data_IF_324952970037
#
_entry.id   IF_324952970037
#
_cell.length_a   1.000
_cell.length_b   1.000
_cell.length_c   1.000
_cell.angle_alpha   90.00
_cell.angle_beta   90.00
_cell.angle_gamma   90.00
#
_symmetry.space_group_name_H-M   'P 1'
#
loop_
_entity.id
_entity.type
_entity.pdbx_description
1 polymer ?
#
# COMPACT_ATOMS: atom_id res chain seq x y z
N UNK A 1 -3.69 -38.42 -9.23
CA UNK A 1 -4.77 -38.13 -8.20
C UNK A 1 -3.88 -36.68 -7.12
N UNK A 2 -4.75 -35.24 -7.40
CA UNK A 2 -3.93 -34.25 -6.54
C UNK A 2 -4.25 -34.86 -5.28
N UNK A 3 -2.90 -34.41 -4.63
CA UNK A 3 -3.13 -34.77 -3.08
C UNK A 3 -3.66 -33.25 -2.23
N UNK A 4 -4.35 -33.87 -1.38
CA UNK A 4 -5.35 -32.99 -0.55
C UNK A 4 -4.33 -32.75 0.58
N UNK A 5 -4.13 -31.47 1.20
CA UNK A 5 -3.05 -30.95 2.22
C UNK A 5 -4.05 -30.79 3.61
N UNK A 6 -3.91 -31.30 4.48
CA UNK A 6 -5.22 -31.00 5.33
C UNK A 6 -4.04 -30.17 6.40
N UNK A 7 -4.51 -29.09 7.25
CA UNK A 7 -3.82 -28.23 8.58
C UNK A 7 -5.00 -27.64 9.17
N UNK A 8 -4.58 -26.99 9.88
CA UNK A 8 -5.71 -26.78 11.03
C UNK A 8 -6.13 -25.19 10.63
N UNK A 9 -5.36 -24.25 10.00
CA UNK A 9 -5.21 -22.93 9.86
C UNK A 9 -4.76 -22.72 8.23
N UNK A 10 -5.82 -22.21 7.26
CA UNK A 10 -4.52 -21.74 5.94
C UNK A 10 -4.93 -20.29 5.97
N UNK A 11 -3.74 -19.98 5.52
CA UNK A 11 -3.54 -18.10 5.61
C UNK A 11 -3.32 -18.01 3.78
N UNK A 12 -4.14 -17.27 3.60
CA UNK A 12 -4.80 -16.98 2.33
C UNK A 12 -3.74 -15.85 1.52
N UNK A 13 -2.88 -15.74 1.07
CA UNK A 13 -1.94 -14.12 0.72
C UNK A 13 -0.80 -13.93 1.45
N UNK A 14 0.19 -13.84 1.06
CA UNK A 14 1.42 -14.14 1.21
C UNK A 14 2.27 -12.51 1.63
N UNK A 15 1.57 -11.39 1.79
CA UNK A 15 1.66 -10.09 1.67
C UNK A 15 2.10 -9.67 3.84
N UNK A 16 2.45 -8.75 4.06
CA UNK A 16 2.32 -8.30 5.30
C UNK A 16 1.49 -8.84 6.67
N UNK A 17 0.20 -8.96 6.52
CA UNK A 17 -0.76 -9.30 7.20
C UNK A 17 -0.42 -10.78 7.51
N UNK A 18 -0.84 -11.30 5.58
CA UNK A 18 -0.45 -13.09 6.00
C UNK A 18 0.66 -13.85 6.53
N UNK A 19 1.99 -13.19 6.60
CA UNK A 19 3.17 -13.68 7.27
C UNK A 19 3.24 -12.97 8.37
N UNK A 20 2.54 -12.14 9.20
CA UNK A 20 2.28 -11.60 10.21
C UNK A 20 1.31 -12.83 11.26
N UNK A 21 0.18 -13.19 10.55
CA UNK A 21 -0.58 -13.95 10.97
C UNK A 21 -0.33 -15.57 10.94
N UNK A 22 0.67 -16.50 10.00
CA UNK A 22 1.39 -17.12 10.24
C UNK A 22 2.45 -17.41 11.40
N UNK A 23 3.21 -15.79 11.22
CA UNK A 23 4.36 -15.71 12.38
C UNK A 23 3.82 -16.07 13.68
N UNK A 24 2.52 -15.31 14.25
CA UNK A 24 2.11 -15.51 15.37
C UNK A 24 1.24 -16.70 15.48
N UNK A 25 0.60 -17.23 14.66
CA UNK A 25 0.33 -19.08 14.67
C UNK A 25 1.02 -19.82 14.96
N UNK A 26 2.34 -19.48 14.63
CA UNK A 26 3.33 -20.41 14.57
C UNK A 26 4.08 -20.27 16.00
N UNK A 27 3.98 -19.27 16.80
CA UNK A 27 4.27 -19.14 17.76
C UNK A 27 3.31 -19.36 19.13
N UNK A 28 2.23 -19.55 18.65
CA UNK A 28 1.15 -20.43 19.92
C UNK A 28 1.20 -21.69 19.24
N UNK A 29 2.24 -22.34 18.49
CA UNK A 29 2.02 -23.89 18.24
C UNK A 29 0.81 -24.26 17.07
N UNK A 30 0.44 -23.55 16.40
CA UNK A 30 -0.80 -23.87 15.86
C UNK A 30 -0.46 -24.32 14.53
N UNK A 31 -0.79 -25.37 13.80
CA UNK A 31 -0.32 -25.45 12.45
C UNK A 31 -1.04 -24.89 11.33
N UNK A 32 -0.59 -24.33 10.51
CA UNK A 32 -0.74 -23.42 9.66
C UNK A 32 -0.17 -23.72 8.08
N UNK A 33 -0.42 -23.50 7.20
CA UNK A 33 -0.36 -23.40 5.69
C UNK A 33 -0.47 -21.69 5.30
N UNK A 34 1.04 -21.00 4.97
CA UNK A 34 0.80 -20.34 4.29
C UNK A 34 0.41 -19.69 2.96
N UNK A 35 -0.59 -19.58 1.93
CA UNK A 35 -0.91 -20.14 0.53
C UNK A 35 -0.77 -18.64 -0.25
N UNK A 36 0.32 -18.55 -0.88
CA UNK A 36 0.71 -16.90 -1.97
C UNK A 36 0.67 -17.35 -3.34
N UNK A 37 0.12 -16.53 -4.21
CA UNK A 37 -0.21 -16.45 -5.49
C UNK A 37 0.77 -16.32 -6.04
N UNK A 38 1.89 -15.27 -5.95
CA UNK A 38 3.03 -15.29 -6.37
C UNK A 38 3.91 -16.50 -6.47
N UNK A 39 5.41 -16.55 -7.21
CA UNK A 39 6.69 -16.93 -6.66
C UNK A 39 6.91 -16.13 -5.47
N UNK A 40 6.59 -15.21 -4.57
CA UNK A 40 7.13 -14.94 -3.58
C UNK A 40 6.66 -13.96 -2.63
N UNK A 41 7.01 -14.08 -1.27
CA UNK A 41 6.64 -13.31 -0.53
C UNK A 41 6.22 -11.80 -0.62
N UNK A 42 5.68 -10.63 0.32
CA UNK A 42 5.96 -9.59 0.75
C UNK A 42 4.65 -9.02 0.17
N UNK A 43 3.97 -9.46 -1.04
CA UNK A 43 2.29 -9.19 -1.86
C UNK A 43 3.26 -7.87 -1.98
N UNK A 44 2.61 -6.50 -1.93
CA UNK A 44 2.68 -5.46 -2.36
C UNK A 44 3.97 -4.50 -1.97
N UNK A 45 4.75 -5.07 -0.85
CA UNK A 45 5.97 -4.95 -0.31
C UNK A 45 7.40 -5.86 -1.34
N UNK A 46 7.40 -5.16 -2.16
CA UNK A 46 8.34 -5.56 -3.19
C UNK A 46 9.81 -4.88 -3.31
N UNK A 47 10.83 -5.47 -2.56
CA UNK A 47 12.20 -4.77 -2.96
C UNK A 47 12.90 -5.61 -4.23
N UNK A 48 13.52 -5.47 -5.49
CA UNK A 48 14.11 -5.93 -6.38
C UNK A 48 15.64 -5.61 -5.75
N UNK A 49 16.75 -6.90 -6.14
CA UNK A 49 18.11 -6.85 -6.13
C UNK A 49 18.35 -5.99 -7.55
N UNK A 50 18.94 -4.72 -7.11
CA UNK A 50 20.22 -3.98 -8.39
C UNK A 50 21.36 -4.21 -8.21
N UNK A 51 21.73 -2.56 -8.73
CA UNK A 51 22.63 -1.68 -7.87
C UNK A 51 22.74 -1.32 -6.67
N UNK A 52 21.43 -0.87 -6.68
CA UNK A 52 20.78 -0.64 -5.26
C UNK A 52 19.68 -1.41 -5.17
N UNK A 53 18.81 -1.35 -3.63
CA UNK A 53 18.14 -1.83 -3.23
C UNK A 53 16.58 -1.01 -4.21
N UNK A 54 15.69 -1.29 -4.46
CA UNK A 54 14.72 -0.53 -4.97
C UNK A 54 13.14 -1.23 -4.00
N UNK A 55 12.68 -0.19 -3.86
CA UNK A 55 11.32 -0.70 -2.86
C UNK A 55 10.34 -0.28 -4.39
N UNK A 56 10.01 -1.53 -5.20
CA UNK A 56 8.83 -0.83 -6.37
C UNK A 56 7.26 -0.63 -5.56
N UNK A 57 7.34 -1.10 -4.04
CA UNK A 57 5.59 -1.20 -3.63
C UNK A 57 6.45 -0.37 -2.14
N UNK A 58 5.46 -0.20 -1.26
CA UNK A 58 6.14 0.37 0.08
C UNK A 58 7.14 0.20 0.06
N UNK A 59 7.78 1.77 0.80
CA UNK A 59 9.36 2.20 1.25
C UNK A 59 9.00 2.68 2.50
N UNK A 60 8.69 3.42 3.12
CA UNK A 60 8.63 3.76 4.08
C UNK A 60 7.99 3.31 5.10
N UNK A 61 8.54 3.09 6.36
CA UNK A 61 8.44 2.90 8.06
C UNK A 61 7.27 3.87 8.43
N UNK A 62 6.30 4.46 8.25
CA UNK A 62 5.19 5.36 8.27
C UNK A 62 4.95 4.85 10.08
N UNK A 63 4.78 5.92 10.63
CA UNK A 63 4.73 5.91 12.23
C UNK A 63 5.71 4.59 12.96
N UNK A 64 6.87 5.05 12.55
CA UNK A 64 8.42 3.95 13.06
C UNK A 64 8.14 4.16 14.52
N UNK A 65 7.87 4.97 15.41
CA UNK A 65 8.22 4.69 16.79
C UNK A 65 7.51 4.40 16.89
N UNK A 66 6.20 3.49 16.73
CA UNK A 66 5.46 2.27 17.02
C UNK A 66 4.81 1.28 15.74
N UNK A 67 5.93 1.44 14.73
CA UNK A 67 5.79 0.32 13.44
C UNK A 67 6.21 -0.86 14.03
N UNK A 68 5.99 -1.94 13.99
CA UNK A 68 6.47 -3.81 14.30
C UNK A 68 7.48 -3.73 13.44
N UNK A 69 7.08 -3.72 12.23
CA UNK A 69 8.47 -3.87 11.48
C UNK A 69 9.81 -3.07 11.60
N UNK A 70 10.15 -2.01 12.10
CA UNK A 70 10.91 -1.47 12.27
C UNK A 70 11.60 -2.73 13.25
N UNK A 71 11.47 -2.84 14.66
CA UNK A 71 11.96 -3.86 15.48
C UNK A 71 12.29 -5.35 14.78
N UNK A 72 11.38 -5.41 14.05
CA UNK A 72 11.46 -6.70 12.77
C UNK A 72 12.72 -6.13 12.02
N UNK A 73 12.56 -5.37 11.32
CA UNK A 73 13.60 -5.19 10.84
C UNK A 73 15.30 -4.78 11.39
N UNK A 74 15.68 -4.40 12.50
CA UNK A 74 16.51 -4.59 13.83
C UNK A 74 17.28 -5.88 14.00
N UNK A 75 16.39 -6.82 14.71
CA UNK A 75 16.26 -7.91 14.47
C UNK A 75 16.75 -9.09 13.38
N UNK A 76 16.37 -8.59 12.48
CA UNK A 76 16.82 -9.48 11.07
C UNK A 76 18.10 -8.20 10.97
N UNK A 77 18.96 -7.45 11.81
CA UNK A 77 20.52 -7.00 11.26
C UNK A 77 20.47 -5.82 10.28
N UNK A 78 19.20 -5.17 9.87
CA UNK A 78 19.04 -4.38 8.69
C UNK A 78 19.29 -3.13 9.19
N UNK A 79 20.02 -2.23 8.70
CA UNK A 79 20.01 -0.65 8.87
C UNK A 79 19.44 0.20 8.54
N UNK A 80 18.41 1.33 9.46
CA UNK A 80 17.52 2.10 9.48
C UNK A 80 18.10 3.17 9.52
N UNK A 81 17.48 4.03 8.04
CA UNK A 81 17.42 5.36 7.71
C UNK A 81 16.41 6.16 8.43
N UNK A 82 17.44 6.91 9.40
CA UNK A 82 16.32 7.97 9.78
C UNK A 82 16.31 9.21 9.23
N UNK A 83 17.03 9.36 8.51
CA UNK A 83 16.84 10.51 7.34
C UNK A 83 14.98 11.39 7.36
N UNK A 84 15.27 12.41 8.01
CA UNK A 84 13.61 13.46 7.75
C UNK A 84 12.89 13.13 6.49
N UNK A 85 11.96 12.73 5.84
CA UNK A 85 11.65 12.51 4.56
C UNK A 85 11.64 13.55 3.70
N UNK A 86 11.68 13.53 2.64
CA UNK A 86 11.71 14.40 1.72
C UNK A 86 10.39 15.27 1.83
N UNK A 87 9.47 14.97 1.76
CA UNK A 87 7.66 16.15 2.25
C UNK A 87 7.69 16.28 3.55
N UNK A 88 8.77 16.70 3.98
CA UNK A 88 9.42 17.22 5.15
C UNK A 88 9.58 18.31 5.71
N UNK A 89 10.41 18.40 4.25
CA UNK A 89 11.88 19.36 3.79
C UNK A 89 10.80 20.37 3.06
N UNK A 90 11.35 21.57 3.26
CA UNK A 90 11.31 22.48 2.02
C UNK A 90 11.41 21.79 0.72
N UNK A 91 10.63 21.80 -0.38
CA UNK A 91 11.55 21.26 -2.00
C UNK A 91 12.68 22.19 -2.55
N UNK A 92 13.59 21.83 -3.42
CA UNK A 92 14.28 22.93 -4.35
C UNK A 92 13.36 23.86 -4.80
N UNK A 93 14.20 25.56 -4.56
CA UNK A 93 13.50 26.50 -5.06
C UNK A 93 12.96 26.49 -6.61
N UNK A 94 13.13 25.21 -7.77
CA UNK A 94 13.34 24.97 -8.85
C UNK A 94 11.54 24.90 -9.16
N UNK A 95 11.41 25.75 -9.96
CA UNK A 95 9.61 25.87 -10.76
C UNK A 95 8.77 26.04 -9.40
N UNK A 96 9.17 26.16 -8.25
CA UNK A 96 8.59 26.39 -7.03
C UNK A 96 9.37 27.24 -5.70
N UNK A 97 9.08 28.59 -6.14
CA UNK A 97 9.91 29.86 -5.49
C UNK A 97 9.07 29.32 -3.23
N UNK A 98 10.50 29.84 -2.91
CA UNK A 98 10.37 29.70 -1.23
C UNK A 98 8.95 30.33 -0.85
N UNK A 99 8.58 31.05 -1.07
CA UNK A 99 7.22 32.05 -0.76
C UNK A 99 6.25 31.07 -0.79
N UNK A 100 6.05 30.51 -2.25
CA UNK A 100 4.75 29.86 -2.97
C UNK A 100 4.75 28.63 -2.15
N UNK A 101 5.83 27.67 -1.35
CA UNK A 101 6.36 26.36 -0.42
C UNK A 101 5.58 26.91 0.73
N UNK A 102 5.50 28.01 1.05
CA UNK A 102 5.06 29.01 2.38
C UNK A 102 3.39 28.84 2.45
N UNK A 103 3.21 29.49 1.15
CA UNK A 103 2.25 29.30 0.60
C UNK A 103 0.94 28.23 0.07
N UNK A 104 1.56 27.52 -0.16
CA UNK A 104 1.07 26.11 -0.17
C UNK A 104 0.86 25.33 1.08
N UNK A 105 1.90 25.25 1.90
CA UNK A 105 1.99 24.55 3.09
C UNK A 105 0.97 25.31 4.00
N UNK A 106 0.48 26.60 4.31
CA UNK A 106 -0.68 26.87 4.64
C UNK A 106 -1.76 26.64 3.78
N UNK A 107 -2.42 26.73 3.16
CA UNK A 107 -3.58 25.86 2.53
C UNK A 107 -3.85 24.81 2.62
N UNK A 108 -2.17 24.23 2.56
CA UNK A 108 -2.38 22.26 2.81
C UNK A 108 -3.07 22.72 4.02
N UNK A 109 -2.17 23.08 5.84
CA UNK A 109 -2.74 23.12 6.90
C UNK A 109 -3.59 23.32 7.35
N UNK A 110 -4.52 24.33 6.48
CA UNK A 110 -6.11 24.83 6.56
C UNK A 110 -6.96 24.00 6.01
N UNK A 111 -6.55 22.94 4.91
CA UNK A 111 -7.20 22.15 4.24
C UNK A 111 -7.56 21.07 5.64
N UNK A 112 -6.89 20.72 5.92
CA UNK A 112 -6.98 19.61 7.15
C UNK A 112 -7.50 19.92 8.54
N UNK A 113 -7.28 21.22 8.92
CA UNK A 113 -8.18 21.98 10.01
C UNK A 113 -9.71 21.90 9.32
N UNK A 114 -9.98 22.27 8.28
CA UNK A 114 -11.62 21.89 7.45
C UNK A 114 -12.07 20.46 8.00
N UNK A 115 -10.97 19.83 7.91
CA UNK A 115 -11.49 18.68 7.91
C UNK A 115 -11.58 17.84 8.87
N UNK A 116 -10.45 17.97 10.12
CA UNK A 116 -10.61 17.48 11.22
C UNK A 116 -12.12 18.25 11.70
N UNK A 117 -13.03 19.29 11.05
CA UNK A 117 -13.85 19.95 11.50
C UNK A 117 -15.12 18.83 11.44
N UNK A 118 -14.95 17.37 10.54
CA UNK A 118 -15.91 16.78 10.74
C UNK A 118 -16.58 16.48 11.71
N UNK A 119 -17.58 16.29 12.36
CA UNK A 119 -18.18 15.94 13.01
C UNK A 119 -18.78 14.21 12.79
N UNK A 120 -18.65 13.90 13.65
CA UNK A 120 -19.20 11.82 13.51
C UNK A 120 -20.85 11.86 13.44
N UNK A 121 -21.64 12.97 13.74
CA UNK A 121 -22.83 12.95 13.35
C UNK A 121 -23.05 13.75 12.08
N UNK A 122 -22.24 13.77 11.12
CA UNK A 122 -22.42 14.50 9.85
C UNK A 122 -22.46 13.34 8.33
N UNK A 123 -22.80 13.40 7.89
CA UNK A 123 -22.58 12.35 6.74
C UNK A 123 -21.47 12.72 6.17
N UNK A 124 -21.16 11.60 5.92
CA UNK A 124 -19.90 11.03 5.10
C UNK A 124 -19.53 11.64 3.82
N UNK A 125 -18.69 12.69 3.53
CA UNK A 125 -18.50 13.32 1.93
C UNK A 125 -17.20 13.57 1.25
N UNK A 126 -17.23 13.50 -0.24
CA UNK A 126 -15.84 13.62 -0.20
C UNK A 126 -15.00 14.07 0.13
N UNK A 127 -13.50 14.35 1.01
CA UNK A 127 -12.81 15.17 1.23
C UNK A 127 -12.41 16.32 0.57
N UNK A 128 -12.88 16.47 -1.01
CA UNK A 128 -12.74 17.66 -1.89
C UNK A 128 -13.85 18.61 -1.33
N UNK A 129 -14.11 18.29 -0.54
CA UNK A 129 -15.81 19.26 0.07
C UNK A 129 -15.03 20.27 1.03
N UNK A 130 -13.97 19.75 1.60
CA UNK A 130 -13.12 20.63 2.28
C UNK A 130 -11.89 21.59 2.03
N UNK A 131 -12.23 21.64 0.30
CA UNK A 131 -10.67 22.30 0.17
C UNK A 131 -11.59 23.95 0.04
N UNK A 132 -10.17 24.84 -0.21
CA UNK A 132 -11.09 25.87 -0.06
C UNK A 132 -11.85 26.17 -1.73
N UNK A 133 -12.94 26.50 -1.52
CA UNK A 133 -13.42 27.47 -2.87
C UNK A 133 -12.76 28.49 -3.61
N UNK A 134 -12.44 27.88 -4.91
CA UNK A 134 -11.23 28.27 -5.74
C UNK A 134 -10.17 28.68 -5.14
N UNK A 135 -9.66 28.07 -4.48
CA UNK A 135 -8.37 27.90 -3.79
C UNK A 135 -7.36 27.77 -4.93
N UNK A 136 -5.93 28.67 -5.14
CA UNK A 136 -5.20 28.29 -6.19
C UNK A 136 -4.24 27.16 -5.73
N UNK A 137 -3.99 26.53 -5.05
CA UNK A 137 -3.53 25.69 -4.33
C UNK A 137 -3.97 23.89 -4.33
N UNK A 138 -5.79 24.36 -4.35
CA UNK A 138 -6.34 22.75 -4.53
C UNK A 138 -6.03 21.93 -5.95
N UNK A 139 -5.25 22.53 -6.85
CA UNK A 139 -4.94 21.32 -8.37
C UNK A 139 -3.39 20.65 -7.12
N UNK A 140 -2.61 21.19 -6.38
CA UNK A 140 -1.48 20.62 -5.68
C UNK A 140 -2.19 19.63 -4.61
N UNK A 141 -3.07 20.04 -3.79
CA UNK A 141 -3.31 19.63 -2.47
C UNK A 141 -4.03 18.41 -3.40
N UNK A 142 -5.05 18.29 -4.44
CA UNK A 142 -5.56 16.80 -5.22
C UNK A 142 -4.47 16.32 -5.38
N UNK A 143 -2.96 16.48 -6.48
CA UNK A 143 -2.16 15.83 -6.43
C UNK A 143 -1.46 14.98 -5.74
N UNK A 144 -1.23 16.06 -4.09
CA UNK A 144 -0.74 15.16 -3.16
C UNK A 144 -1.77 14.04 -2.52
N UNK A 145 -3.38 14.40 -2.23
CA UNK A 145 -4.09 13.35 -2.14
C UNK A 145 -3.78 12.12 -2.95
N UNK A 146 -3.31 12.27 -4.32
CA UNK A 146 -3.27 10.86 -5.18
C UNK A 146 -1.90 10.02 -4.98
N UNK A 147 -0.71 11.17 -4.34
CA UNK A 147 0.05 10.46 -4.13
C UNK A 147 -0.12 9.86 -2.58
N UNK A 148 -0.93 9.94 -1.48
CA UNK A 148 -1.13 9.48 -0.31
C UNK A 148 -1.93 8.47 -0.09
N UNK A 149 -3.24 8.44 -0.98
CA UNK A 149 -4.72 8.05 -0.99
C UNK A 149 -4.67 7.41 -2.36
N UNK A 150 -3.96 7.33 -3.39
CA UNK A 150 -3.90 6.77 -4.59
C UNK A 150 -5.12 7.23 -5.67
N UNK A 151 -5.60 8.32 -5.01
CA UNK A 151 -7.19 8.56 -5.76
C UNK A 151 -7.11 10.17 -5.20
N UNK A 152 -7.71 10.74 -6.33
CA UNK A 152 -8.08 12.39 -6.20
C UNK A 152 -9.38 12.77 -4.55
N UNK A 153 -9.03 14.11 -4.29
CA UNK A 153 -9.81 14.16 -2.98
C UNK A 153 -11.72 13.78 -3.17
N UNK A 154 -11.82 13.81 -4.82
CA UNK A 154 -13.19 13.68 -4.74
C UNK A 154 -13.88 12.47 -4.92
N UNK A 155 -13.21 11.16 -4.90
CA UNK A 155 -13.36 9.59 -4.91
C UNK A 155 -12.96 9.42 -3.02
N UNK A 156 -12.17 10.19 -2.12
CA UNK A 156 -11.54 9.75 -0.98
C UNK A 156 -13.16 9.98 -0.10
N UNK A 157 -13.21 9.02 0.81
CA UNK A 157 -14.08 9.82 2.46
C UNK A 157 -13.44 10.64 2.80
N UNK A 158 -13.95 11.64 3.27
CA UNK A 158 -13.69 12.55 4.23
C UNK A 158 -13.20 12.01 5.71
N UNK A 159 -14.02 11.33 5.83
CA UNK A 159 -14.46 10.58 7.30
C UNK A 159 -12.68 9.55 7.62
N UNK A 160 -12.86 8.35 6.57
CA UNK A 160 -12.11 7.38 6.45
C UNK A 160 -10.88 8.14 6.48
N UNK A 161 -10.39 9.45 5.48
CA UNK A 161 -9.34 10.28 5.45
C UNK A 161 -8.57 11.10 7.05
N UNK A 162 -9.47 11.46 7.77
CA UNK A 162 -9.68 12.02 8.83
C UNK A 162 -9.28 10.67 9.91
N UNK A 163 -9.44 9.59 9.86
CA UNK A 163 -8.99 8.84 10.47
C UNK A 163 -7.77 7.83 10.91
N UNK A 164 -6.84 8.50 9.86
CA UNK A 164 -5.89 7.97 9.15
C UNK A 164 -4.50 8.59 10.31
N UNK A 165 -4.18 7.16 11.05
CA UNK A 165 -3.36 7.74 12.02
C UNK A 165 -2.06 8.00 11.91
N UNK A 166 -0.93 9.12 11.63
CA UNK A 166 0.15 9.14 11.36
C UNK A 166 1.17 9.44 12.37
N UNK A 167 1.97 8.97 13.23
CA UNK A 167 2.90 9.88 14.67
C UNK A 167 3.81 10.70 13.69
N UNK A 168 4.40 10.93 12.18
CA UNK A 168 4.55 12.03 11.58
C UNK A 168 6.57 11.43 11.88
N UNK A 169 6.45 10.57 12.61
CA UNK A 169 7.81 9.68 12.36
C UNK A 169 8.19 8.75 11.22
N UNK A 170 8.97 9.35 10.37
CA UNK A 170 8.69 7.79 8.65
C UNK A 170 10.21 7.99 8.71
N UNK A 171 10.71 6.88 8.62
CA UNK A 171 12.06 5.86 8.37
C UNK A 171 11.97 5.08 7.04
N UNK A 172 13.38 4.37 7.02
CA UNK A 172 13.42 3.45 5.38
C UNK A 172 14.61 2.52 6.30
N UNK A 173 14.46 1.51 5.60
CA UNK A 173 14.88 0.30 5.33
C UNK A 173 16.26 0.38 4.48
N UNK A 174 17.06 0.29 4.65
CA UNK A 174 18.60 1.25 3.53
C UNK A 174 18.34 -0.73 2.31
N UNK A 175 18.45 -1.48 3.10
CA UNK A 175 18.35 -2.84 2.61
C UNK A 175 16.91 -2.90 1.49
N UNK A 176 15.71 -2.35 1.61
CA UNK A 176 14.98 -2.31 1.20
C UNK A 176 13.73 -2.94 2.37
N UNK A 177 12.73 -2.54 2.24
CA UNK A 177 11.22 -2.64 3.43
C UNK A 177 10.82 -4.28 2.98
N UNK A 178 10.71 -4.33 1.79
CA UNK A 178 9.98 -5.82 1.00
C UNK A 178 10.84 -6.82 1.68
N UNK A 179 12.01 -6.82 1.47
CA UNK A 179 13.32 -7.66 1.99
C UNK A 179 12.92 -7.61 3.67
N UNK A 180 12.85 -7.43 4.18
CA UNK A 180 12.29 -7.61 5.95
C UNK A 180 10.79 -7.93 5.51
N UNK A 181 9.60 -7.91 5.31
CA UNK A 181 8.59 -9.00 5.37
C UNK A 181 9.10 -10.07 5.13
N UNK A 182 9.52 -10.06 3.24
CA UNK A 182 9.75 -11.66 2.67
C UNK A 182 10.59 -12.77 4.08
N UNK A 183 11.47 -12.19 4.81
CA UNK A 183 12.26 -12.97 5.55
C UNK A 183 11.92 -12.94 6.75
N UNK A 184 10.80 -11.79 7.23
CA UNK A 184 9.91 -12.26 8.65
C UNK A 184 9.16 -13.73 7.98
N UNK A 185 8.72 -14.54 7.12
CA UNK A 185 8.32 -15.30 6.41
C UNK A 185 9.45 -16.95 6.35
N UNK A 186 10.75 -16.26 6.62
CA UNK A 186 11.44 -17.83 6.92
C UNK A 186 11.10 -18.47 7.34
N UNK A 187 11.38 -19.99 7.39
CA UNK A 187 10.91 -21.16 8.08
C UNK A 187 9.35 -21.64 8.26
N UNK A 188 8.83 -20.75 7.81
CA UNK A 188 7.31 -20.82 7.88
C UNK A 188 7.04 -21.59 6.89
N UNK A 189 5.79 -22.75 6.85
CA UNK A 189 5.28 -23.71 5.60
C UNK A 189 4.27 -22.68 4.77
N UNK A 190 5.14 -22.51 3.69
CA UNK A 190 4.41 -21.75 2.48
C UNK A 190 4.48 -22.72 1.49
N UNK A 191 3.21 -22.13 0.48
CA UNK A 191 3.07 -22.68 -0.65
C UNK A 191 2.89 -21.58 -1.80
N UNK A 192 4.20 -21.24 -2.77
CA UNK A 192 4.25 -20.23 -3.35
C UNK A 192 3.48 -21.08 -4.92
N UNK A 193 3.28 -19.51 -5.80
CA UNK A 193 2.93 -20.10 -6.78
C UNK A 193 1.37 -20.96 -6.99
N UNK A 194 0.63 -20.55 -6.06
CA UNK A 194 -0.93 -21.38 -5.65
C UNK A 194 -1.95 -21.04 -5.13
N UNK A 195 -2.15 -19.62 -6.40
CA UNK A 195 -3.44 -18.69 -6.12
C UNK A 195 -4.94 -20.23 -5.79
N UNK A 196 -5.81 -19.44 -4.50
CA UNK A 196 -7.06 -19.70 -4.11
C UNK A 196 -7.49 -19.24 -4.72
N UNK A 197 -8.80 -20.12 -5.50
CA UNK A 197 -9.66 -19.85 -6.49
C UNK A 197 -11.21 -20.11 -5.75
N UNK A 198 -11.62 -20.78 -5.02
CA UNK A 198 -12.71 -21.16 -4.22
C UNK A 198 -12.50 -21.64 -3.16
N UNK A 199 -13.47 -20.83 -1.96
CA UNK A 199 -13.62 -21.49 -0.54
C UNK A 199 -14.96 -21.75 -0.47
N UNK A 200 -15.25 -23.42 -0.43
CA UNK A 200 -15.83 -23.91 0.11
C UNK A 200 -16.12 -23.95 1.78
N UNK A 201 -17.58 -23.52 2.18
CA UNK A 201 -17.91 -23.19 3.73
C UNK A 201 -18.51 -24.32 4.30
N UNK A 202 -18.97 -25.11 3.64
CA UNK A 202 -20.52 -25.95 3.29
C UNK A 202 -20.45 -27.14 4.50
N UNK A 203 -19.11 -27.44 4.40
CA UNK A 203 -18.42 -28.36 5.34
C UNK A 203 -18.32 -27.81 6.69
N UNK A 204 -18.30 -28.93 7.78
CA UNK A 204 -17.36 -29.26 9.03
C UNK A 204 -16.23 -28.50 8.92
N UNK A 205 -15.27 -28.68 7.82
CA UNK A 205 -13.80 -27.99 7.57
C UNK A 205 -14.43 -27.39 5.90
N UNK A 206 -13.59 -25.71 6.30
CA UNK A 206 -13.70 -25.53 4.80
C UNK A 206 -12.50 -26.08 3.68
N UNK A 207 -12.86 -26.11 2.53
CA UNK A 207 -12.38 -26.63 1.58
C UNK A 207 -11.77 -25.47 0.66
N UNK A 208 -10.73 -25.37 0.38
CA UNK A 208 -9.84 -24.32 -0.96
C UNK A 208 -9.72 -25.22 -1.59
N UNK A 209 -9.80 -24.35 -3.22
CA UNK A 209 -9.49 -25.33 -4.61
C UNK A 209 -8.53 -24.15 -5.42
N UNK A 210 -7.40 -24.85 -5.27
CA UNK A 210 -5.62 -24.15 -6.01
C UNK A 210 -5.79 -25.28 -6.94
N UNK A 211 -4.91 -24.59 -8.13
CA UNK A 211 -4.28 -25.15 -9.27
C UNK A 211 -3.54 -27.14 -8.85
N UNK A 212 -2.57 -26.87 -7.46
CA UNK A 212 -1.99 -27.92 -7.06
C UNK A 212 -3.03 -28.90 -6.27
N UNK A 213 -4.38 -28.75 -6.42
CA UNK A 213 -5.27 -29.57 -5.45
C UNK A 213 -5.88 -28.97 -4.40
N UNK A 214 -6.96 -29.74 -3.65
CA UNK A 214 -7.68 -28.91 -2.19
C UNK A 214 -7.05 -28.79 -1.40
N UNK A 215 -7.14 -28.05 -0.51
CA UNK A 215 -6.64 -27.65 1.10
C UNK A 215 -7.80 -27.54 1.98
N UNK A 216 -7.88 -28.63 3.05
CA UNK A 216 -8.65 -28.62 3.86
C UNK A 216 -8.36 -27.84 5.21
N UNK A 217 -9.13 -27.22 5.80
CA UNK A 217 -8.59 -26.29 7.04
C UNK A 217 -10.10 -26.33 7.97
N UNK A 218 -9.50 -26.45 9.64
CA UNK A 218 -10.73 -25.41 10.36
C UNK A 218 -11.18 -24.56 10.26
N UNK A 219 -10.15 -23.36 9.62
CA UNK A 219 -10.21 -22.19 9.79
C UNK A 219 -9.28 -21.70 8.87
N UNK A 220 -9.44 -20.43 8.09
CA UNK A 220 -8.90 -19.79 6.86
C UNK A 220 -8.44 -17.86 7.44
N UNK A 221 -7.64 -17.80 7.61
CA UNK A 221 -7.27 -15.90 7.39
C UNK A 221 -7.14 -15.79 5.79
N UNK A 222 -7.93 -14.93 5.16
CA UNK A 222 -8.27 -13.92 4.16
C UNK A 222 -7.25 -12.83 4.26
N UNK A 223 -6.34 -12.67 3.33
CA UNK A 223 -5.28 -11.75 3.48
C UNK A 223 -5.19 -11.11 2.26
N UNK A 224 -5.88 -11.04 1.29
CA UNK A 224 -6.08 -11.13 -0.41
C UNK A 224 -6.51 -9.08 -0.55
N UNK A 225 -6.10 -8.81 -1.35
CA UNK A 225 -6.27 -7.35 -1.31
C UNK A 225 -7.59 -7.19 -2.35
N UNK A 226 -8.25 -6.25 -1.40
CA UNK A 226 -10.30 -5.66 -1.94
C UNK A 226 -10.67 -5.80 -3.06
N UNK A 227 -9.57 -5.46 -4.38
CA UNK A 227 -10.19 -6.10 -6.15
C UNK A 227 -10.37 -7.18 -6.14
N UNK A 228 -9.93 -8.14 -5.43
CA UNK A 228 -9.58 -9.91 -5.68
C UNK A 228 -10.87 -10.15 -4.90
N UNK A 229 -10.97 -9.65 -4.19
CA UNK A 229 -12.54 -9.88 -3.37
C UNK A 229 -13.89 -9.53 -3.95
N UNK A 230 -13.41 -8.31 -4.38
CA UNK A 230 -14.71 -6.87 -4.94
C UNK A 230 -15.42 -7.58 -6.42
N UNK A 231 -14.08 -8.66 -7.22
CA UNK A 231 -14.20 -8.73 -8.33
C UNK A 231 -14.40 -10.57 -7.88
N UNK A 232 -14.80 -11.05 -7.16
CA UNK A 232 -14.73 -12.37 -6.74
C UNK A 232 -14.06 -13.25 -7.24
N UNK A 233 -12.58 -12.67 -7.35
CA UNK A 233 -12.06 -14.06 -7.89
C UNK A 233 -10.93 -15.03 -6.73
N UNK A 234 -12.19 -14.44 -5.83
CA UNK A 234 -11.86 -15.91 -4.80
C UNK A 234 -13.42 -16.34 -5.09
N UNK A 235 -14.20 -17.24 -5.30
CA UNK A 235 -15.41 -17.39 -4.89
C UNK A 235 -15.79 -18.66 -3.26
N UNK A 236 -16.76 -17.50 -2.56
CA UNK A 236 -17.21 -18.10 -1.35
C UNK A 236 -18.62 -18.90 -1.54
N UNK A 237 -18.58 -20.25 -1.50
CA UNK A 237 -19.77 -21.18 -1.31
C UNK A 237 -20.14 -21.68 0.56
N UNK A 238 -21.25 -21.22 0.76
CA UNK A 238 -22.01 -19.94 0.12
C UNK A 238 -21.34 -18.27 -0.12
N UNK A 239 -21.93 -17.64 -0.82
CA UNK A 239 -21.28 -16.41 -0.80
C UNK A 239 -21.51 -15.91 0.22
N UNK A 240 -20.47 -14.67 0.28
CA UNK A 240 -20.30 -13.66 1.44
C UNK A 240 -20.65 -11.98 0.76
N UNK A 241 -22.09 -12.23 -0.27
CA UNK A 241 -22.23 -10.78 -0.27
C UNK A 241 -21.63 -9.43 0.63
N UNK A 242 -21.79 -9.32 1.76
CA UNK A 242 -20.92 -8.32 2.62
C UNK A 242 -19.96 -7.93 2.84
N UNK A 243 -19.52 -8.93 2.11
CA UNK A 243 -17.91 -9.25 2.80
C UNK A 243 -17.66 -8.20 0.51
N UNK A 244 -18.10 -9.07 -0.44
CA UNK A 244 -18.10 -8.00 -1.73
C UNK A 244 -18.38 -6.81 -1.66
N UNK A 245 -19.30 -6.54 -0.88
CA UNK A 245 -19.79 -4.63 -0.72
C UNK A 245 -19.02 -4.17 0.03
N UNK A 246 -18.39 -4.35 1.07
CA UNK A 246 -17.34 -3.56 2.16
C UNK A 246 -16.09 -4.05 1.45
N UNK A 247 -15.37 -4.55 0.44
CA UNK A 247 -14.51 -4.95 -0.67
C UNK A 247 -14.78 -3.73 -1.87
N UNK A 248 -16.14 -3.38 -2.26
CA UNK A 248 -16.10 -2.71 -3.49
C UNK A 248 -16.31 -1.03 -3.03
N UNK A 249 -16.89 -0.73 -1.68
CA UNK A 249 -16.82 0.39 -0.63
C UNK A 249 -14.81 0.94 -0.61
N UNK A 250 -14.07 -0.01 -0.82
CA UNK A 250 -12.67 0.10 -0.07
C UNK A 250 -12.02 -0.04 -1.52
N UNK A 251 -12.13 0.59 -2.46
CA UNK A 251 -10.81 -0.07 -4.08
C UNK A 251 -9.37 0.55 -3.39
N UNK A 252 -8.89 -0.06 -4.36
CA UNK A 252 -7.60 0.33 -4.26
C UNK A 252 -7.22 2.02 -5.57
N UNK A 253 -6.43 2.48 -4.85
CA UNK A 253 -5.76 3.50 -5.62
C UNK A 253 -4.80 3.04 -6.44
N UNK A 254 -4.08 3.64 -7.22
CA UNK A 254 -3.13 3.94 -7.98
C UNK A 254 -2.59 4.54 -7.27
N UNK A 255 -1.09 4.46 -7.26
CA UNK A 255 0.59 5.00 -6.99
C UNK A 255 1.63 3.94 -7.34
N UNK A 256 2.20 4.91 -8.76
CA UNK A 256 3.50 3.53 -9.33
C UNK A 256 4.41 4.38 -8.79
N UNK A 257 5.31 3.89 -9.08
CA UNK A 257 6.95 4.68 -9.01
C UNK A 257 7.58 4.02 -10.39
N UNK A 258 8.46 4.76 -10.94
CA UNK A 258 9.20 4.83 -11.81
C UNK A 258 10.80 5.49 -11.07
N UNK A 259 11.92 4.57 -10.79
CA UNK A 259 12.80 4.86 -10.79
C UNK A 259 13.90 5.10 -12.22
N UNK A 260 14.72 5.93 -12.48
CA UNK A 260 15.65 6.51 -12.78
C UNK A 260 17.14 6.86 -12.54
N UNK A 261 18.10 6.08 -13.09
CA UNK A 261 19.19 6.55 -13.10
C UNK A 261 19.47 8.26 -13.14
N UNK A 262 20.64 8.74 -12.40
CA UNK A 262 21.11 10.22 -12.69
C UNK A 262 22.25 10.40 -13.20
N UNK A 263 22.73 10.75 -13.85
CA UNK A 263 23.66 10.88 -14.31
C UNK A 263 24.24 12.85 -13.61
N UNK A 264 25.76 12.64 -13.34
CA UNK A 264 25.83 13.52 -12.41
C UNK A 264 25.82 13.86 -11.20
N UNK A 265 24.68 13.34 -10.43
CA UNK A 265 23.86 13.05 -9.32
C UNK A 265 24.53 14.39 -8.16
N UNK A 266 25.74 14.65 -8.20
CA UNK A 266 26.48 15.17 -7.12
C UNK A 266 25.99 16.82 -7.31
N UNK A 267 25.55 17.21 -8.51
CA UNK A 267 24.76 18.20 -8.98
C UNK A 267 23.70 18.63 -7.70
N UNK A 268 23.05 17.57 -7.01
CA UNK A 268 21.73 17.74 -7.12
C UNK A 268 21.45 17.34 -5.59
N UNK A 269 21.07 18.19 -4.70
CA UNK A 269 21.15 17.77 -2.94
C UNK A 269 20.42 16.35 -3.03
N UNK A 270 21.11 15.36 -1.99
CA UNK A 270 20.19 14.36 -1.58
C UNK A 270 18.88 14.34 -0.77
N UNK A 271 18.38 13.96 -1.06
CA UNK A 271 16.58 13.73 -0.50
C UNK A 271 15.76 15.17 -0.46
N UNK A 272 16.15 15.47 -1.80
CA UNK A 272 15.65 16.12 -2.26
C UNK A 272 14.65 16.38 -2.86
N UNK A 273 13.40 17.22 -3.09
CA UNK A 273 12.09 16.95 -3.20
C UNK A 273 11.65 17.72 -4.57
N UNK A 274 11.36 17.30 -5.56
CA UNK A 274 10.67 18.12 -6.35
C UNK A 274 8.84 17.92 -7.37
N UNK A 275 8.28 18.86 -7.41
CA UNK A 275 7.25 18.94 -8.58
C UNK A 275 7.38 18.90 -9.67
N UNK A 276 6.65 18.70 -10.78
CA UNK A 276 6.87 18.55 -12.16
C UNK A 276 5.95 19.75 -12.33
N UNK A 277 5.12 20.20 -11.85
CA UNK A 277 3.79 21.24 -12.12
C UNK A 277 3.39 21.44 -10.61
N UNK A 278 3.28 22.70 -10.21
CA UNK A 278 2.35 23.25 -9.06
C UNK A 278 0.86 24.04 -9.03
N UNK A 279 0.70 24.22 -10.39
CA UNK A 279 -0.89 24.54 -10.86
C UNK A 279 -1.74 23.72 -11.47
N UNK A 280 -1.53 22.34 -11.29
CA UNK A 280 -2.45 20.83 -11.46
C UNK A 280 -2.04 19.68 -10.88
N UNK A 281 -3.40 19.17 -11.15
CA UNK A 281 -3.12 17.78 -10.83
C UNK A 281 -2.38 16.64 -11.19
N UNK A 282 -2.06 16.75 -12.46
CA UNK A 282 -1.65 15.77 -13.38
C UNK A 282 -0.66 16.42 -13.30
N UNK A 283 0.35 15.85 -12.56
CA UNK A 283 1.75 16.29 -11.85
C UNK A 283 2.65 14.72 -11.55
N UNK A 284 4.05 15.03 -11.51
CA UNK A 284 4.98 13.83 -10.83
C UNK A 284 5.37 14.35 -9.64
N UNK A 285 5.69 13.34 -8.73
CA UNK A 285 6.68 13.88 -7.40
C UNK A 285 8.09 13.38 -7.52
N UNK A 286 9.02 13.86 -7.88
CA UNK A 286 10.38 13.46 -7.82
C UNK A 286 11.53 13.47 -6.79
N UNK A 287 11.96 12.49 -5.98
CA UNK A 287 12.79 12.12 -5.30
C UNK A 287 14.39 12.30 -5.85
N UNK A 288 14.76 12.84 -5.53
CA UNK A 288 16.36 13.06 -5.74
C UNK A 288 17.61 12.51 -4.78
N UNK A 289 18.29 11.60 -5.40
CA UNK A 289 19.28 10.96 -4.82
C UNK A 289 18.70 10.63 -3.56
N UNK A 290 18.01 9.63 -3.45
CA UNK A 290 17.67 9.03 -2.30
C UNK A 290 18.56 7.77 -1.69
N UNK A 291 18.41 7.90 -0.10
CA UNK A 291 19.91 7.79 0.13
C UNK A 291 21.31 8.10 -0.22
N UNK A 292 21.54 9.45 -1.02
CA UNK A 292 22.56 9.62 -1.59
C UNK A 292 22.66 9.20 -2.98
N UNK A 293 22.11 7.86 -3.56
CA UNK A 293 22.49 7.27 -4.42
C UNK A 293 22.29 8.19 -6.13
N UNK A 294 22.55 7.90 -7.20
CA UNK A 294 22.81 8.16 -8.48
C UNK A 294 21.34 7.87 -9.07
N UNK A 295 20.27 8.35 -8.33
CA UNK A 295 18.90 7.75 -8.66
C UNK A 295 17.68 8.72 -8.57
N UNK A 296 16.75 8.79 -9.00
CA UNK A 296 15.60 9.79 -9.38
C UNK A 296 14.29 8.50 -8.74
N UNK A 297 13.81 8.78 -8.11
CA UNK A 297 12.45 8.15 -7.28
C UNK A 297 11.12 8.37 -7.55
N UNK A 298 10.68 8.60 -8.91
CA UNK A 298 9.28 9.53 -9.42
C UNK A 298 7.99 8.84 -8.73
N UNK A 299 6.95 9.51 -8.67
CA UNK A 299 5.60 8.71 -8.15
C UNK A 299 5.10 9.40 -9.12
N UNK A 300 3.73 8.65 -9.01
CA UNK A 300 2.67 9.08 -9.94
C UNK A 300 1.49 8.59 -9.79
N UNK A 301 0.20 9.38 -9.24
CA UNK A 301 -0.72 8.74 -8.18
C UNK A 301 -2.65 8.90 -8.65
N UNK A 302 -3.41 8.21 -8.89
CA UNK A 302 -4.61 8.10 -9.40
C UNK A 302 -5.21 8.35 -10.41
N UNK A 303 -5.86 9.41 -11.01
CA UNK A 303 -5.59 9.55 -12.03
C UNK A 303 -4.75 9.08 -13.51
N UNK A 304 -3.86 10.06 -12.87
CA UNK A 304 -2.39 10.34 -14.16
C UNK A 304 -1.65 8.44 -13.83
N UNK A 305 -1.54 8.12 -12.83
CA UNK A 305 -1.05 6.89 -12.78
C UNK A 305 -2.13 5.87 -13.17
N UNK A 306 -3.29 5.99 -13.80
CA UNK A 306 -4.10 5.18 -14.57
C UNK A 306 -4.42 5.49 -15.84
N UNK A 307 -3.82 6.65 -16.36
CA UNK A 307 -3.46 6.77 -17.58
C UNK A 307 -1.97 6.74 -18.15
N UNK A 308 -1.01 6.72 -17.73
CA UNK A 308 0.09 6.24 -17.54
C UNK A 308 0.52 4.59 -18.08
N UNK A 309 -0.65 3.77 -17.34
CA UNK A 309 -0.38 2.53 -17.03
C UNK A 309 -1.17 2.35 -18.69
N UNK A 310 -2.29 2.51 -18.59
CA UNK A 310 -2.86 2.46 -19.96
C UNK A 310 -2.04 2.77 -21.48
N UNK A 311 -1.18 3.54 -21.20
CA UNK A 311 -0.04 4.22 -22.08
C UNK A 311 1.30 3.43 -22.43
N UNK A 312 1.20 2.17 -21.25
CA UNK A 312 2.26 1.22 -20.85
C UNK A 312 3.53 1.96 -20.04
N UNK A 313 4.84 1.33 -20.50
CA UNK A 313 5.74 1.57 -19.52
C UNK A 313 6.54 2.68 -20.10
N UNK A 314 6.63 3.11 -21.48
CA UNK A 314 6.72 4.17 -22.41
C UNK A 314 6.35 5.63 -21.53
N UNK A 315 4.79 5.45 -21.52
CA UNK A 315 4.42 6.21 -21.24
C UNK A 315 4.88 7.33 -19.84
N UNK A 316 4.87 6.31 -18.77
CA UNK A 316 5.88 7.02 -17.18
C UNK A 316 6.90 7.59 -17.90
N UNK A 317 8.02 6.94 -18.66
CA UNK A 317 9.27 7.47 -19.05
C UNK A 317 8.77 8.90 -19.63
N UNK A 318 8.30 9.10 -20.46
CA UNK A 318 8.21 10.28 -21.50
C UNK A 318 7.66 11.17 -21.05
N UNK A 319 6.52 11.02 -19.86
CA UNK A 319 6.00 12.22 -18.78
C UNK A 319 7.09 12.48 -18.16
N UNK A 320 7.40 11.65 -17.34
CA UNK A 320 8.98 11.71 -16.13
C UNK A 320 9.70 12.64 -17.03
N UNK A 321 10.33 12.36 -17.95
CA UNK A 321 11.09 13.25 -18.67
C UNK A 321 10.49 14.49 -19.37
N UNK A 322 9.41 14.37 -20.06
CA UNK A 322 9.10 15.48 -20.15
C UNK A 322 9.12 17.14 -19.07
N UNK A 323 8.34 16.52 -17.84
CA UNK A 323 8.26 17.18 -16.67
C UNK A 323 9.76 17.65 -16.02
N UNK A 324 10.63 16.71 -16.44
CA UNK A 324 11.57 17.23 -15.78
C UNK A 324 13.04 18.13 -17.31
N UNK A 325 12.27 17.90 -18.03
CA UNK A 325 12.84 18.72 -19.17
C UNK A 325 12.69 20.46 -18.98
N UNK A 326 11.28 20.27 -18.88
CA UNK A 326 10.45 21.50 -18.19
C UNK A 326 11.01 22.34 -17.14
N UNK A 327 11.62 21.73 -16.19
CA UNK A 327 12.70 22.32 -14.86
C UNK A 327 13.99 22.55 -15.21
N UNK A 328 14.39 21.90 -16.21
CA UNK A 328 15.74 21.32 -16.16
C UNK A 328 16.63 22.07 -17.31
N UNK A 329 15.74 22.07 -18.40
CA UNK A 329 15.78 22.17 -19.57
C UNK A 329 16.07 20.96 -20.74
N UNK A 330 16.43 20.94 -21.71
CA UNK A 330 16.41 20.07 -22.93
C UNK A 330 17.49 19.15 -22.81
N UNK A 331 18.70 19.79 -22.11
CA UNK A 331 19.44 18.72 -22.30
C UNK A 331 19.45 17.74 -20.93
N UNK A 332 19.04 17.81 -19.90
CA UNK A 332 18.03 16.94 -18.87
C UNK A 332 17.79 15.65 -19.32
N UNK A 333 17.28 15.60 -20.41
CA UNK A 333 16.88 14.24 -20.97
C UNK A 333 17.93 13.13 -21.39
N UNK A 334 19.42 13.77 -21.31
CA UNK A 334 20.62 13.04 -21.52
C UNK A 334 20.78 12.40 -20.01
N UNK A 335 20.48 12.97 -19.54
CA UNK A 335 21.10 12.43 -17.96
C UNK A 335 20.15 11.17 -17.20
N UNK A 336 18.94 11.07 -17.48
CA UNK A 336 18.12 10.35 -17.01
C UNK A 336 17.80 9.08 -17.88
N UNK A 337 17.92 7.42 -17.44
CA UNK A 337 17.66 6.46 -17.96
C UNK A 337 16.43 5.24 -17.20
N UNK A 338 15.17 5.18 -17.78
CA UNK A 338 14.92 4.18 -16.88
C UNK A 338 15.68 3.06 -15.96
N UNK A 339 15.47 2.91 -15.10
CA UNK A 339 16.05 1.99 -14.43
C UNK A 339 15.13 0.74 -13.69
N UNK A 340 13.25 1.25 -13.17
CA UNK A 340 12.85 0.04 -13.03
C UNK A 340 11.45 0.73 -12.78
N UNK A 341 10.24 0.06 -13.19
CA UNK A 341 8.78 0.24 -12.75
C UNK A 341 8.11 -0.90 -12.72
N UNK A 342 7.06 -0.96 -11.58
CA UNK A 342 6.24 -1.99 -11.84
C UNK A 342 4.90 -1.26 -11.77
N UNK A 343 3.57 -1.64 -12.85
CA UNK A 343 2.63 -1.13 -12.72
C UNK A 343 1.59 -2.04 -11.73
N UNK A 344 0.99 -0.82 -10.96
CA UNK A 344 0.36 -1.66 -9.81
C UNK A 344 -1.28 -2.03 -10.10
N UNK A 345 -2.27 -1.44 -11.01
CA UNK A 345 -3.21 -1.38 -11.46
C UNK A 345 -3.14 -3.15 -12.09
N UNK A 346 -2.51 -2.95 -13.30
CA UNK A 346 -2.56 -3.55 -14.43
C UNK A 346 -1.79 -5.26 -13.61
N UNK A 347 -1.24 -5.37 -12.61
CA UNK A 347 -0.91 -6.35 -11.85
C UNK A 347 -1.88 -7.47 -10.91
N UNK A 348 -1.90 -8.47 -11.80
CA UNK A 348 -3.48 -9.81 -11.36
C UNK A 348 -3.66 -10.19 -10.24
N UNK A 349 -2.73 -9.96 -9.14
CA UNK A 349 -2.88 -10.21 -8.29
C UNK A 349 -2.77 -8.97 -6.73
N UNK A 350 -2.60 -7.94 -7.07
CA UNK A 350 -2.73 -7.09 -6.41
C UNK A 350 -4.06 -5.75 -6.98
N UNK A 351 -4.00 -5.33 -7.83
CA UNK A 351 -5.22 -4.67 -8.84
C UNK A 351 -5.12 -3.05 -8.56
N UNK A 352 -4.17 -2.51 -8.13
CA UNK A 352 -3.68 -1.38 -7.24
C UNK A 352 -3.20 -1.19 -6.45
N UNK A 353 -2.69 -0.13 -5.40
CA UNK A 353 -1.37 0.10 -4.94
C UNK A 353 -1.99 0.11 -3.08
N UNK A 354 -3.11 0.62 -2.79
CA UNK A 354 -3.71 0.65 -1.51
C UNK A 354 -4.85 1.16 -1.17
N UNK A 355 -5.56 0.85 -0.39
CA UNK A 355 -7.00 0.75 -0.38
C UNK A 355 -7.01 2.33 0.32
N UNK A 356 -8.52 2.83 -0.56
CA UNK A 356 -9.16 4.17 0.43
C UNK A 356 -10.73 3.91 0.27
N UNK A 357 -11.09 4.85 1.49
CA UNK A 357 -12.79 4.55 1.30
C UNK A 357 -13.34 5.77 0.31
N UNK A 358 -14.12 4.69 -0.56
CA UNK A 358 -15.23 5.69 -0.98
C UNK A 358 -16.15 6.60 0.28
N UNK A 359 -16.43 8.08 -0.32
CA UNK A 359 -17.20 8.78 0.14
C UNK A 359 -18.86 7.73 0.75
N UNK A 360 -18.98 7.90 1.90
CA UNK A 360 -20.01 7.05 2.66
C UNK A 360 -19.78 5.89 2.98
N UNK A 361 -18.75 4.94 2.55
CA UNK A 361 -18.03 3.64 2.80
C UNK A 361 -17.13 3.61 4.17
N UNK A 362 -16.47 5.22 4.87
CA UNK A 362 -15.78 4.70 5.76
C UNK A 362 -15.75 3.39 6.82
N UNK A 363 -17.01 2.98 7.00
CA UNK A 363 -17.04 1.88 7.83
C UNK A 363 -17.40 0.62 7.30
N UNK A 364 -16.79 0.78 5.66
CA UNK A 364 -16.74 -0.96 4.99
C UNK A 364 -15.39 -1.70 5.37
N UNK A 365 -14.22 -0.63 6.61
CA UNK A 365 -13.39 -1.52 6.84
C UNK A 365 -13.33 -2.30 7.94
N UNK A 366 -14.30 -1.66 8.86
CA UNK A 366 -14.59 -2.66 9.97
C UNK A 366 -15.74 -3.71 9.65
N UNK A 367 -16.69 -3.48 8.26
CA UNK A 367 -17.18 -4.33 7.75
C UNK A 367 -16.64 -5.97 7.15
N UNK A 368 -15.68 -5.18 6.74
CA UNK A 368 -14.32 -6.35 5.83
C UNK A 368 -13.28 -7.07 6.94
N UNK A 369 -12.64 -6.61 8.15
CA UNK A 369 -12.32 -6.85 9.14
C UNK A 369 -13.03 -7.78 9.72
N UNK A 370 -14.83 -7.97 10.19
CA UNK A 370 -15.50 -8.99 10.50
C UNK A 370 -15.29 -10.43 9.83
N UNK A 371 -14.66 -10.99 11.50
CA UNK A 371 -14.81 -12.58 10.88
C UNK A 371 -16.15 -13.25 10.60
N UNK A 372 -16.67 -14.12 10.10
CA UNK A 372 -17.68 -14.87 9.78
C UNK A 372 -17.60 -16.63 10.38
N UNK A 373 -18.17 -16.61 10.83
CA UNK A 373 -18.99 -18.24 11.58
C UNK A 373 -17.59 -18.91 12.45
N UNK A 374 -16.92 -17.96 13.17
CA UNK A 374 -15.97 -18.30 13.97
C UNK A 374 -14.64 -19.26 12.91
N UNK A 375 -14.48 -19.39 11.80
CA UNK A 375 -13.73 -20.00 10.84
C UNK A 375 -13.48 -18.90 9.38
N UNK A 376 -13.66 -17.94 9.22
CA UNK A 376 -13.20 -17.28 8.39
C UNK A 376 -12.99 -16.20 8.68
N UNK A 377 -11.65 -15.54 9.00
CA UNK A 377 -11.15 -14.14 9.35
C UNK A 377 -10.60 -13.28 8.11
N UNK A 378 -10.68 -12.24 8.35
CA UNK A 378 -10.05 -10.94 7.44
C UNK A 378 -9.17 -10.26 8.32
N UNK A 379 -8.02 -9.90 6.83
CA UNK A 379 -7.16 -9.02 7.42
C UNK A 379 -6.08 -8.24 6.03
N UNK A 380 -5.21 -7.46 6.28
CA UNK A 380 -4.77 -6.56 5.46
C UNK A 380 -5.12 -5.41 5.88
N UNK A 381 -4.44 -4.37 5.10
CA UNK A 381 -4.48 -2.83 5.03
C UNK A 381 -5.69 -2.23 5.32
N UNK A 382 -6.72 -2.96 4.07
CA UNK A 382 -7.69 -2.34 4.28
C UNK A 382 -8.82 -2.44 5.04
N UNK A 383 -8.65 -3.89 6.13
CA UNK A 383 -8.96 -3.98 7.38
C UNK A 383 -8.74 -2.91 8.43
N UNK A 384 -7.53 -1.99 8.44
CA UNK A 384 -7.37 -1.07 9.33
C UNK A 384 -8.18 0.04 9.90
N UNK A 385 -8.43 -0.09 10.82
CA UNK A 385 -9.67 1.41 11.04
C UNK A 385 -8.69 2.94 10.93
N UNK A 386 -7.26 2.65 11.47
CA UNK A 386 -6.41 3.93 11.45
C UNK A 386 -5.12 4.10 10.50
N UNK A 387 -4.52 2.62 10.44
CA UNK A 387 -3.30 2.37 9.88
C UNK A 387 -3.06 1.90 8.81
N UNK A 388 -4.52 2.32 7.51
CA UNK A 388 -4.74 1.52 6.54
C UNK A 388 -3.79 1.93 5.47
N UNK A 389 -3.77 1.21 4.27
CA UNK A 389 -2.82 1.79 3.08
C UNK A 389 -1.68 1.27 3.63
N UNK A 390 -0.90 0.86 4.82
CA UNK A 390 0.30 0.65 5.37
C UNK A 390 0.66 -0.88 5.41
N UNK A 391 1.98 -1.01 5.14
CA UNK A 391 2.49 -2.25 5.68
C UNK A 391 2.39 -2.84 7.18
N UNK A 392 2.48 -2.00 8.08
CA UNK A 392 2.08 -1.82 9.60
C UNK A 392 0.78 -2.00 9.89
N UNK A 393 0.15 -1.71 9.20
CA UNK A 393 -1.77 -1.66 9.46
C UNK A 393 -2.03 -3.02 9.13
N UNK A 394 -1.45 -3.55 7.88
CA UNK A 394 -1.34 -5.16 7.23
C UNK A 394 -1.12 -6.34 8.40
N UNK A 395 0.70 -5.51 9.27
CA UNK A 395 0.44 -6.65 10.19
C UNK A 395 -0.25 -6.84 11.01
N UNK A 396 -0.78 -5.52 11.81
CA UNK A 396 -1.42 -5.85 12.80
C UNK A 396 -3.04 -6.14 12.90
N UNK A 397 -3.42 -5.95 11.21
CA UNK A 397 -4.82 -6.87 11.60
C UNK A 397 -4.53 -8.45 11.00
N UNK A 398 -3.14 -8.71 10.69
CA UNK A 398 -2.87 -9.96 10.41
C UNK A 398 -2.61 -10.61 12.03
N UNK A 399 -1.99 -10.38 12.54
CA UNK A 399 -1.81 -10.52 14.12
C UNK A 399 -3.25 -10.68 14.84
N UNK A 400 -4.08 -9.75 14.56
CA UNK A 400 -5.53 -9.79 15.14
C UNK A 400 -6.61 -11.16 14.64
N UNK A 401 -6.22 -11.07 13.68
CA UNK A 401 -6.99 -11.85 12.69
C UNK A 401 -6.66 -13.71 13.58
N UNK A 402 -5.26 -13.66 13.73
CA UNK A 402 -4.66 -15.14 14.07
C UNK A 402 -4.82 -15.36 15.67
N UNK A 403 -4.93 -13.40 16.49
CA UNK A 403 -5.68 -13.87 17.63
C UNK A 403 -7.21 -14.25 17.58
N UNK A 404 -7.93 -13.84 16.84
CA UNK A 404 -9.26 -14.56 16.80
C UNK A 404 -9.05 -15.93 16.52
N UNK A 405 -8.50 -16.28 15.61
CA UNK A 405 -8.49 -17.72 15.23
C UNK A 405 -7.96 -18.77 16.77
N UNK A 406 -6.83 -17.66 17.30
CA UNK A 406 -6.58 -18.54 19.14
C UNK A 406 -7.66 -18.91 20.18
N UNK A 407 -8.66 -17.71 19.88
CA UNK A 407 -9.70 -17.32 20.55
C UNK A 407 -10.83 -18.38 20.64
N UNK A 408 -11.39 -18.57 19.24
CA UNK A 408 -12.03 -19.55 18.62
C UNK A 408 -12.19 -21.14 18.80
N UNK A 409 -10.80 -21.28 19.15
CA UNK A 409 -10.06 -22.70 19.06
C UNK A 409 -10.64 -23.20 20.75
N UNK A 410 -10.51 -22.29 21.64
CA UNK A 410 -10.56 -22.45 23.36
C UNK A 410 -11.84 -22.26 23.25
N UNK A 411 -12.87 -21.89 22.55
CA UNK A 411 -14.22 -21.65 22.79
C UNK A 411 -14.94 -23.27 22.59
N UNK A 412 -14.05 -24.18 21.43
CA UNK A 412 -15.00 -25.35 20.85
C UNK A 412 -14.58 -26.59 21.61
#
# INVERSE_FOLDING_TARGET
MASSSDTEVVIIGGGAAGVAAARRLADARIDCLLVEARSRLGGRAWTINSEFPIDLGCGWLHSADRNPWREIAEVQGRSIDKTPPPWMRRSAPIGFPLSEQDAFLQAHREFYERLDSLSEDKPDVAAATFLEPHGRWNALINAVSSYVSGAELDRVSARDFDRYGDSGVNWRVVEGYGTVIAAHGHGLPVMLGCPVRLIDRRGRRLRMETPNGAITANAAIVTVPTPVLAEEKIVFIPPLPEKTEAALGLPLGLADKLFLSLADAEEFNKESRLFGHTDRSRTGVYHFRPFGRPQIEAYFGGRLAAELEAGGDGAFVDFAVSELVGLFGSDFARRVKPLKLHPWGIDPFSRGSYSYALPGKAECRAALAAPVDDRLFFAGEACSGSDYSTAHGAYLTGVTAAEQVIAARIER
#
